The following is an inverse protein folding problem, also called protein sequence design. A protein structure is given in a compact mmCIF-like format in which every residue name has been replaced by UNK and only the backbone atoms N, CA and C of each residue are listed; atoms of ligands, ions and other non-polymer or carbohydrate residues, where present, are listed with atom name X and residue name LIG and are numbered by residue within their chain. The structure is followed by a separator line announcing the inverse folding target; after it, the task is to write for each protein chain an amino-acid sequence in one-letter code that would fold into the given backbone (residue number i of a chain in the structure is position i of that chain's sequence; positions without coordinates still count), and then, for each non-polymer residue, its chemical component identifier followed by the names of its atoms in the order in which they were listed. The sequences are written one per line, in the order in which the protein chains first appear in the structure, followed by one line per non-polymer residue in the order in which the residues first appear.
data_IF_037946778442
#
_entry.id   IF_037946778442
#
_cell.length_a   1.000
_cell.length_b   1.000
_cell.length_c   1.000
_cell.angle_alpha   90.00
_cell.angle_beta   90.00
_cell.angle_gamma   90.00
#
_symmetry.space_group_name_H-M   'P 1'
#
loop_
_entity.id
_entity.type
_entity.pdbx_description
1 polymer ?
#
# COMPACT_ATOMS: atom_id res chain seq x y z
N UNK A 1 2.58 -0.16 -20.26
CA UNK A 1 2.15 -0.32 -20.00
C UNK A 1 2.24 -0.20 -19.05
N UNK A 2 2.51 -0.06 -18.87
CA UNK A 2 2.82 -0.71 -17.78
C UNK A 2 1.77 -0.51 -16.74
N UNK A 3 0.80 -0.84 -16.37
CA UNK A 3 0.02 -0.76 -15.45
C UNK A 3 1.18 -0.86 -14.07
N UNK A 4 1.38 0.19 -13.80
CA UNK A 4 2.02 -0.12 -12.04
C UNK A 4 1.17 -0.58 -11.10
N UNK A 5 0.27 -0.49 -10.91
CA UNK A 5 -0.62 -1.06 -9.78
C UNK A 5 -0.41 -2.23 -9.33
N UNK A 6 -0.36 -2.57 -7.58
CA UNK A 6 -0.37 -4.07 -7.13
C UNK A 6 -1.48 -4.74 -7.56
N UNK A 7 -1.41 -6.10 -7.78
CA UNK A 7 -1.91 -6.93 -7.83
C UNK A 7 -3.07 -6.87 -6.90
N UNK A 8 -3.19 -6.75 -5.34
CA UNK A 8 -3.87 -6.52 -4.54
C UNK A 8 -4.95 -5.56 -5.04
N UNK A 9 -4.66 -4.47 -5.64
CA UNK A 9 -5.43 -3.08 -5.67
C UNK A 9 -6.58 -3.74 -6.81
N UNK A 10 -6.53 -4.24 -7.51
CA UNK A 10 -7.54 -5.05 -8.59
C UNK A 10 -8.13 -6.09 -7.46
N UNK A 11 -7.41 -6.95 -6.88
CA UNK A 11 -8.57 -7.62 -5.91
C UNK A 11 -9.38 -7.60 -5.65
N UNK A 12 -9.06 -6.24 -4.44
CA UNK A 12 -9.54 -5.48 -3.99
C UNK A 12 -10.82 -4.87 -5.06
N UNK A 13 -10.74 -3.90 -5.75
CA UNK A 13 -11.80 -3.63 -6.70
C UNK A 13 -12.98 -4.94 -7.20
N UNK A 14 -11.80 -5.89 -7.74
CA UNK A 14 -12.49 -7.17 -8.11
C UNK A 14 -14.02 -7.69 -6.93
N UNK A 15 -13.26 -7.59 -5.61
CA UNK A 15 -14.67 -8.21 -5.03
C UNK A 15 -15.31 -7.30 -4.40
N UNK A 16 -14.82 -6.34 -3.99
CA UNK A 16 -16.08 -4.61 -4.28
C UNK A 16 -16.81 -5.07 -5.28
N UNK A 17 -16.67 -4.98 -6.81
CA UNK A 17 -17.85 -5.00 -7.44
C UNK A 17 -18.73 -6.29 -7.45
N UNK A 18 -17.88 -7.19 -7.12
CA UNK A 18 -18.60 -8.80 -6.98
C UNK A 18 -19.80 -8.50 -5.50
N UNK A 19 -19.50 -7.53 -4.92
CA UNK A 19 -20.38 -7.70 -4.09
C UNK A 19 -21.61 -6.62 -4.10
N UNK A 20 -21.41 -5.35 -4.94
CA UNK A 20 -22.48 -4.60 -5.95
C UNK A 20 -23.24 -5.37 -7.35
N UNK A 21 -24.64 -5.01 -7.21
CA UNK A 21 -25.69 -5.03 -8.18
C UNK A 21 -24.79 -5.47 -9.63
N UNK A 22 -24.93 -5.87 -10.83
CA UNK A 22 -24.14 -4.93 -12.25
C UNK A 22 -24.89 -4.08 -12.45
N UNK A 23 -26.16 -3.79 -12.04
CA UNK A 23 -26.76 -2.36 -12.41
C UNK A 23 -25.85 -1.35 -11.53
N UNK A 24 -25.77 -1.59 -10.38
CA UNK A 24 -24.93 -0.47 -9.63
C UNK A 24 -23.85 -0.39 -10.22
N UNK A 25 -22.85 -1.31 -10.66
CA UNK A 25 -21.50 -1.54 -11.28
C UNK A 25 -21.49 -0.73 -12.60
N UNK A 26 -22.43 -0.54 -13.16
CA UNK A 26 -23.01 0.09 -14.52
C UNK A 26 -22.90 1.61 -14.12
N UNK A 27 -24.08 1.89 -13.46
CA UNK A 27 -23.94 3.03 -12.97
C UNK A 27 -22.85 4.13 -12.27
N UNK A 28 -21.96 3.56 -11.87
CA UNK A 28 -20.95 3.67 -11.24
C UNK A 28 -19.49 4.33 -12.44
N UNK A 29 -19.79 2.78 -13.41
CA UNK A 29 -18.54 2.75 -14.19
C UNK A 29 -16.94 2.76 -14.52
N UNK A 30 -16.36 2.45 -15.58
CA UNK A 30 -15.06 1.98 -15.32
C UNK A 30 -14.45 3.44 -14.74
N UNK A 31 -14.55 4.73 -15.37
CA UNK A 31 -13.79 5.19 -14.75
C UNK A 31 -13.30 5.57 -13.08
N UNK A 32 -14.74 5.41 -12.79
CA UNK A 32 -15.09 5.82 -11.50
C UNK A 32 -14.43 4.51 -10.53
N UNK A 33 -14.23 3.59 -10.96
CA UNK A 33 -13.83 2.01 -10.68
C UNK A 33 -11.71 2.59 -10.87
N UNK A 34 -11.42 2.93 -11.63
CA UNK A 34 -9.87 3.09 -12.39
C UNK A 34 -9.72 4.41 -10.95
N UNK A 35 -10.45 5.33 -11.03
CA UNK A 35 -10.03 6.13 -10.23
C UNK A 35 -9.98 5.59 -8.86
N UNK A 36 -10.34 4.91 -8.36
CA UNK A 36 -10.60 3.80 -6.99
C UNK A 36 -9.57 3.62 -6.12
N UNK A 37 -9.32 2.47 -7.70
CA UNK A 37 -7.93 1.75 -7.78
C UNK A 37 -6.18 2.40 -7.88
N UNK A 38 -6.48 3.69 -8.45
CA UNK A 38 -5.69 4.70 -8.39
C UNK A 38 -5.38 5.19 -6.94
N UNK A 39 -6.70 5.55 -6.03
CA UNK A 39 -6.47 6.12 -5.01
C UNK A 39 -5.84 5.09 -4.16
N UNK A 40 -6.49 3.73 -4.15
CA UNK A 40 -6.09 2.57 -3.04
C UNK A 40 -4.40 2.04 -3.37
N UNK A 41 -4.50 2.51 -4.17
CA UNK A 41 -2.68 2.37 -4.83
C UNK A 41 -1.96 3.44 -3.88
N UNK A 42 -2.21 4.34 -4.09
CA UNK A 42 -1.33 5.68 -4.17
C UNK A 42 -1.47 5.39 -2.14
N UNK A 43 -2.54 4.87 -1.04
CA UNK A 43 -3.02 4.99 -0.16
C UNK A 43 -1.74 4.08 0.96
N UNK A 44 -1.88 2.79 -0.26
CA UNK A 44 -0.71 1.52 0.16
C UNK A 44 0.64 2.13 0.02
N UNK A 45 0.85 2.44 -1.13
CA UNK A 45 2.33 3.47 -1.41
C UNK A 45 2.70 3.84 -0.40
N UNK A 46 1.85 5.40 -0.19
CA UNK A 46 2.20 5.84 1.10
C UNK A 46 2.73 5.41 2.48
N UNK A 47 2.00 4.22 3.05
CA UNK A 47 1.67 3.48 4.04
C UNK A 47 3.41 2.73 4.12
N UNK A 48 3.50 1.79 2.87
CA UNK A 48 5.04 1.21 2.50
C UNK A 48 5.98 2.25 2.99
N UNK A 49 6.36 3.20 2.43
CA UNK A 49 6.78 5.00 2.72
C UNK A 49 6.75 4.85 4.00
N UNK A 50 6.13 5.03 5.06
CA UNK A 50 6.43 5.14 6.10
C UNK A 50 6.68 4.31 6.90
N UNK A 51 6.45 3.24 6.65
CA UNK A 51 6.66 1.86 7.59
C UNK A 51 8.03 1.68 6.93
N UNK A 52 8.91 1.58 5.78
CA UNK A 52 10.24 1.97 5.29
C UNK A 52 10.90 3.20 6.47
N UNK A 53 10.68 4.20 6.27
CA UNK A 53 10.74 5.46 7.15
C UNK A 53 11.23 4.71 8.61
N UNK A 54 9.94 3.97 9.19
CA UNK A 54 10.56 3.67 10.48
C UNK A 54 11.10 2.50 10.62
N UNK A 55 11.65 1.93 9.86
CA UNK A 55 12.04 0.83 9.58
C UNK A 55 13.75 1.00 10.13
N UNK A 56 13.87 1.82 9.12
CA UNK A 56 15.09 2.76 8.75
C UNK A 56 15.64 3.48 10.47
N UNK A 57 15.01 3.79 10.48
CA UNK A 57 15.13 4.82 11.51
C UNK A 57 15.20 3.92 13.09
N UNK A 58 14.56 2.54 13.11
CA UNK A 58 14.66 1.44 13.86
C UNK A 58 16.37 0.98 13.95
N UNK A 59 16.38 0.91 12.39
CA UNK A 59 17.76 0.13 12.14
C UNK A 59 18.72 0.63 12.77
N UNK A 60 19.01 2.17 12.30
CA UNK A 60 19.84 3.46 13.08
C UNK A 60 20.02 2.94 14.15
N UNK A 61 18.83 3.51 14.94
CA UNK A 61 19.16 2.96 16.63
C UNK A 61 19.76 1.42 16.78
N UNK A 62 19.42 0.68 16.07
CA UNK A 62 20.33 -0.77 16.87
C UNK A 62 21.27 -0.45 16.72
N UNK A 63 21.45 -0.18 15.25
CA UNK A 63 23.33 0.07 14.90
C UNK A 63 24.14 0.90 15.72
N UNK A 64 23.29 2.10 16.39
CA UNK A 64 23.78 3.33 17.42
C UNK A 64 24.03 1.96 19.23
N UNK A 65 23.40 1.08 19.44
CA UNK A 65 23.27 0.44 20.40
C UNK A 65 23.70 -0.45 20.38
N UNK A 66 24.55 -1.18 19.59
CA UNK A 66 25.15 -2.06 19.21
C UNK A 66 26.93 -1.80 19.15
N UNK A 67 27.15 -0.48 18.92
CA UNK A 67 28.04 0.51 18.66
C UNK A 67 28.38 0.62 19.76
N UNK A 68 27.86 0.91 20.74
CA UNK A 68 28.12 1.26 22.34
C UNK A 68 29.28 0.32 22.67
N UNK A 69 29.70 1.07 23.97
CA UNK A 69 30.79 0.17 24.48
C UNK A 69 30.14 -0.36 25.56
N UNK A 70 29.16 -0.67 25.40
CA UNK A 70 28.85 -1.41 25.68
C UNK A 70 28.73 -2.50 25.56
N UNK A 71 27.86 -2.27 24.67
CA UNK A 71 28.07 -3.15 24.61
C UNK A 71 28.78 -4.01 24.98
N UNK A 72 29.25 -3.41 24.64
CA UNK A 72 30.18 -4.65 24.84
C UNK A 72 29.98 -4.69 25.71
N UNK A 73 29.85 -4.63 25.51
CA UNK A 73 30.20 -5.48 25.79
C UNK A 73 29.69 -5.81 26.24
#
# INVERSE_FOLDING_TARGET
MAQNQRPVVGEIIDTFQSRLSKSVCEQIGSAQFTDLAIMIDEAIREEIASAADLVEDVARKLRENSRGPELGL
#
